data_IF_738245162718
#
_entry.id   IF_738245162718
#
_cell.length_a   1.000
_cell.length_b   1.000
_cell.length_c   1.000
_cell.angle_alpha   90.00
_cell.angle_beta   90.00
_cell.angle_gamma   90.00
#
_symmetry.space_group_name_H-M   'P 1'
#
loop_
_entity.id
_entity.type
_entity.pdbx_description
1 polymer ?
#
# COMPACT_ATOMS: atom_id res chain seq x y z
N UNK A 1 3.35 15.38 4.81
CA UNK A 1 2.76 14.26 4.75
C UNK A 1 3.52 13.93 3.53
N UNK A 2 4.22 12.54 3.41
CA UNK A 2 5.29 12.21 1.97
C UNK A 2 4.01 10.65 1.68
N UNK A 3 3.59 11.05 0.77
CA UNK A 3 2.62 9.47 0.40
C UNK A 3 3.17 9.56 -0.84
N UNK A 4 3.11 7.61 -0.49
CA UNK A 4 3.97 7.20 -1.81
C UNK A 4 2.72 6.04 -2.41
N UNK A 5 2.84 5.82 -3.54
CA UNK A 5 2.06 5.34 -4.04
C UNK A 5 2.33 4.02 -4.15
N UNK A 6 1.31 3.59 -4.81
CA UNK A 6 0.88 1.71 -4.91
C UNK A 6 2.09 1.04 -6.04
N UNK A 7 1.99 -0.19 -5.97
CA UNK A 7 2.61 -0.64 -7.28
C UNK A 7 2.69 -0.51 -8.91
N UNK A 8 1.37 -0.28 -8.95
CA UNK A 8 0.93 0.46 -10.34
C UNK A 8 0.54 1.78 -11.03
N UNK A 9 0.88 2.88 -9.71
CA UNK A 9 0.70 3.84 -9.34
C UNK A 9 2.11 4.94 -9.94
N UNK A 10 1.75 6.36 -9.93
CA UNK A 10 3.10 6.99 -9.89
C UNK A 10 2.35 8.07 -9.03
N UNK A 11 3.56 9.44 -8.59
CA UNK A 11 2.86 10.63 -7.71
C UNK A 11 1.72 11.28 -8.48
N UNK A 12 1.18 10.98 -9.30
CA UNK A 12 -0.05 11.46 -9.73
C UNK A 12 -1.13 10.58 -8.65
N UNK A 13 -1.21 9.96 -8.16
CA UNK A 13 -1.92 9.01 -7.81
C UNK A 13 -2.96 10.20 -7.26
N UNK A 14 -4.59 10.03 -6.97
CA UNK A 14 -5.54 10.70 -6.31
C UNK A 14 -5.91 9.99 -5.02
N UNK A 15 -4.88 11.52 -3.75
CA UNK A 15 -5.16 11.53 -2.60
C UNK A 15 -7.05 11.13 -2.26
N UNK A 16 -7.71 10.75 -1.78
CA UNK A 16 -9.27 10.36 -1.26
C UNK A 16 -9.53 12.29 -0.13
N UNK A 17 -8.65 13.54 -0.32
CA UNK A 17 -9.05 13.48 0.55
C UNK A 17 -8.89 15.33 -0.06
N UNK A 18 -9.67 16.35 0.71
CA UNK A 18 -10.26 17.37 -0.03
C UNK A 18 -9.23 18.71 0.22
N UNK A 19 -9.29 19.56 -0.98
CA UNK A 19 -8.21 20.87 -0.84
C UNK A 19 -8.45 21.23 0.71
N UNK A 20 -9.85 21.38 0.94
CA UNK A 20 -10.44 22.35 1.87
C UNK A 20 -9.89 22.15 3.31
N UNK A 21 -9.87 20.52 3.30
CA UNK A 21 -9.12 19.95 4.45
C UNK A 21 -7.90 20.36 4.88
N UNK A 22 -7.41 19.97 3.66
CA UNK A 22 -5.57 20.47 3.36
C UNK A 22 -5.28 21.48 3.90
N UNK A 23 -5.95 22.41 3.08
CA UNK A 23 -5.70 23.49 4.12
C UNK A 23 -5.89 23.98 5.13
N UNK A 24 -6.99 24.02 5.59
CA UNK A 24 -7.65 24.01 6.56
C UNK A 24 -6.58 23.61 8.06
N UNK A 25 -6.24 22.36 7.74
CA UNK A 25 -5.31 21.32 8.46
C UNK A 25 -3.94 22.13 8.53
N UNK A 26 -3.33 22.91 7.16
CA UNK A 26 -2.08 23.09 7.08
C UNK A 26 -1.51 22.10 6.84
N UNK A 27 -2.01 21.36 6.07
CA UNK A 27 -1.17 19.81 5.76
C UNK A 27 -0.47 19.98 4.53
N UNK A 28 1.10 19.83 4.11
CA UNK A 28 1.83 19.77 3.32
C UNK A 28 1.67 18.26 2.35
N UNK A 29 0.76 17.83 1.62
CA UNK A 29 0.92 15.95 0.86
C UNK A 29 2.00 15.97 -0.29
N UNK A 30 2.86 15.89 -0.29
CA UNK A 30 3.90 15.32 -1.23
C UNK A 30 3.73 13.89 -1.65
N UNK A 31 3.48 13.79 -3.09
CA UNK A 31 4.37 12.61 -3.54
C UNK A 31 5.35 12.55 -4.52
N UNK A 32 6.04 11.29 -4.97
CA UNK A 32 7.00 11.83 -5.56
C UNK A 32 7.19 10.08 -6.57
N UNK A 33 7.94 10.17 -7.72
CA UNK A 33 8.05 8.92 -8.62
C UNK A 33 9.00 7.80 -7.25
N UNK A 34 8.94 6.80 -7.21
CA UNK A 34 9.77 5.86 -6.57
C UNK A 34 10.72 5.39 -8.18
N UNK A 35 12.44 5.44 -8.05
CA UNK A 35 12.71 4.40 -8.72
C UNK A 35 12.26 3.25 -9.34
N UNK A 36 11.81 3.54 -10.59
CA UNK A 36 11.56 2.47 -11.55
C UNK A 36 9.74 2.65 -12.05
N UNK A 37 9.62 3.85 -11.83
CA UNK A 37 7.89 4.07 -11.65
C UNK A 37 7.77 5.73 -12.21
N UNK A 38 6.72 5.92 -13.29
CA UNK A 38 6.37 6.99 -14.11
C UNK A 38 8.04 8.17 -14.60
N UNK A 39 8.42 8.96 -14.30
CA UNK A 39 9.54 9.59 -14.93
C UNK A 39 10.58 9.40 -14.19
N UNK A 40 10.35 8.43 -12.82
CA UNK A 40 12.03 8.17 -12.35
C UNK A 40 12.71 7.02 -13.04
N UNK A 41 13.78 7.48 -13.20
CA UNK A 41 14.78 6.44 -13.70
C UNK A 41 15.35 4.95 -12.65
N UNK A 42 14.87 3.57 -13.49
CA UNK A 42 15.36 2.07 -13.34
C UNK A 42 16.29 2.31 -12.57
N UNK A 43 16.08 2.11 -10.78
CA UNK A 43 17.76 1.82 -10.05
C UNK A 43 17.81 0.26 -9.96
N UNK A 44 18.76 -0.51 -10.09
CA UNK A 44 18.92 -1.71 -10.63
C UNK A 44 19.61 -2.49 -8.72
N UNK A 45 19.64 -1.38 -8.08
CA UNK A 45 20.02 -1.93 -6.79
C UNK A 45 18.99 -1.62 -5.48
N UNK A 46 17.75 -1.14 -5.82
CA UNK A 46 16.44 -0.74 -5.04
C UNK A 46 16.60 -1.49 -4.21
N UNK A 47 16.25 -1.25 -3.29
CA UNK A 47 16.06 -2.32 -1.91
C UNK A 47 15.28 -1.24 -0.94
N UNK A 48 14.76 -1.85 0.40
CA UNK A 48 13.85 -1.17 1.31
C UNK A 48 15.00 -0.56 1.87
N UNK A 49 15.76 -0.44 2.50
CA UNK A 49 16.76 0.66 2.81
C UNK A 49 16.91 2.30 1.92
N UNK A 50 17.34 1.44 0.52
CA UNK A 50 17.11 2.91 -0.37
C UNK A 50 16.09 3.09 -0.34
N UNK A 51 15.20 2.86 -0.55
CA UNK A 51 14.19 3.64 -0.81
C UNK A 51 13.51 4.42 0.61
N UNK A 52 13.94 4.43 1.64
CA UNK A 52 13.73 4.86 2.85
C UNK A 52 14.81 5.79 3.00
N UNK A 53 15.99 5.56 2.45
CA UNK A 53 16.98 6.89 2.86
C UNK A 53 16.47 7.95 0.99
N UNK A 54 16.09 7.56 0.25
CA UNK A 54 15.30 8.26 -0.67
C UNK A 54 14.08 9.19 -0.50
N UNK A 55 13.56 8.81 0.62
CA UNK A 55 12.17 9.72 1.53
C UNK A 55 12.95 10.44 2.41
N UNK A 56 14.23 10.03 2.73
CA UNK A 56 14.87 11.13 4.19
C UNK A 56 15.64 12.10 2.99
N UNK A 57 16.23 11.89 2.08
CA UNK A 57 16.71 12.98 1.37
C UNK A 57 15.61 13.57 0.94
N UNK A 58 14.86 13.49 -0.12
CA UNK A 58 13.97 14.06 -1.11
C UNK A 58 13.26 14.95 0.21
N UNK A 59 13.06 14.77 1.54
CA UNK A 59 12.57 15.88 2.77
C UNK A 59 13.47 16.66 3.53
N UNK A 60 15.10 16.36 2.84
CA UNK A 60 16.00 16.87 3.60
C UNK A 60 16.61 18.19 2.50
N UNK A 61 16.27 17.78 1.05
CA UNK A 61 16.59 18.55 -0.06
C UNK A 61 15.12 19.68 -0.61
N UNK A 62 13.96 19.47 0.02
CA UNK A 62 12.71 20.43 0.50
C UNK A 62 12.54 20.91 1.67
N UNK A 63 13.82 20.67 2.57
CA UNK A 63 13.37 21.24 3.61
C UNK A 63 12.24 20.97 4.58
N UNK A 64 11.77 20.21 4.62
CA UNK A 64 10.09 19.79 5.23
C UNK A 64 10.87 19.43 6.72
N UNK A 65 11.73 19.99 7.40
CA UNK A 65 11.63 19.82 8.82
C UNK A 65 12.46 18.44 9.22
N UNK A 66 12.53 18.56 10.44
CA UNK A 66 13.58 17.38 11.21
C UNK A 66 12.68 16.14 11.23
N UNK A 67 11.67 15.82 11.18
CA UNK A 67 10.28 15.13 10.71
C UNK A 67 9.03 15.11 10.60
N UNK A 68 8.88 13.97 9.62
CA UNK A 68 7.50 13.94 9.07
C UNK A 68 6.43 12.66 9.26
N UNK A 69 5.54 12.49 8.70
CA UNK A 69 4.81 12.05 8.62
C UNK A 69 4.55 11.04 7.43
N UNK A 70 5.17 9.95 7.39
CA UNK A 70 4.59 8.82 5.98
C UNK A 70 3.09 7.81 6.05
N UNK A 71 2.79 8.37 4.29
CA UNK A 71 1.57 7.12 4.56
C UNK A 71 1.92 6.39 3.09
N UNK A 72 1.09 4.90 3.19
CA UNK A 72 1.26 4.69 1.71
C UNK A 72 -0.31 3.49 1.69
N UNK A 73 -0.73 3.47 0.14
CA UNK A 73 -1.59 2.31 0.35
C UNK A 73 -1.95 1.61 0.17
N UNK A 74 -0.25 0.60 -0.44
CA UNK A 74 -0.23 -0.69 -0.68
C UNK A 74 0.81 -1.30 0.73
N UNK A 75 0.97 -0.42 1.62
CA UNK A 75 1.77 -0.96 2.91
C UNK A 75 3.27 -1.68 3.27
N UNK A 76 3.54 -2.12 2.26
CA UNK A 76 4.59 -3.03 2.47
C UNK A 76 6.19 -2.67 2.16
N UNK A 77 6.63 -1.79 1.39
CA UNK A 77 8.07 -1.79 1.12
C UNK A 77 8.55 -0.17 1.87
N UNK A 78 7.76 0.69 1.94
CA UNK A 78 8.62 2.23 1.94
C UNK A 78 8.63 2.41 3.04
N UNK A 79 7.63 2.45 3.90
CA UNK A 79 6.75 2.35 5.55
C UNK A 79 7.54 1.48 6.45
N UNK A 80 7.69 0.47 6.17
CA UNK A 80 8.71 -0.84 6.81
C UNK A 80 9.40 -0.43 6.73
N UNK A 81 10.17 0.02 5.29
CA UNK A 81 11.93 0.75 5.31
C UNK A 81 12.12 2.08 6.04
N UNK A 82 11.25 2.73 6.17
CA UNK A 82 11.79 4.11 6.90
C UNK A 82 11.34 4.28 8.36
N UNK A 83 10.71 2.87 9.06
CA UNK A 83 10.64 2.59 10.21
C UNK A 83 11.71 2.03 10.65
N UNK A 84 11.75 1.22 9.90
CA UNK A 84 13.31 0.16 10.36
C UNK A 84 15.02 0.92 9.86
N UNK A 85 14.85 2.13 9.03
CA UNK A 85 16.39 2.56 8.53
C UNK A 85 16.39 4.30 9.65
N UNK A 86 14.92 4.87 9.36
CA UNK A 86 15.41 6.48 9.35
C UNK A 86 13.80 6.57 10.78
N UNK A 87 14.18 6.10 11.41
CA UNK A 87 12.48 5.85 12.57
C UNK A 87 12.75 7.32 13.51
N UNK A 88 13.93 8.23 13.42
CA UNK A 88 14.07 9.20 13.80
C UNK A 88 13.54 10.27 12.98
N UNK A 89 13.18 10.00 11.84
CA UNK A 89 12.71 11.10 10.86
C UNK A 89 11.27 11.14 10.60
N UNK A 90 10.43 9.86 11.72
CA UNK A 90 9.60 9.85 11.50
C UNK A 90 8.69 10.40 12.49
N UNK A 91 7.74 11.53 12.14
CA UNK A 91 6.76 12.15 13.16
C UNK A 91 5.55 11.08 13.26
N UNK A 92 4.90 9.86 12.63
CA UNK A 92 4.39 9.41 12.22
C UNK A 92 4.41 8.23 11.22
N UNK A 93 3.80 7.37 10.66
CA UNK A 93 3.10 6.21 9.83
C UNK A 93 2.15 5.84 9.41
N UNK A 94 1.39 5.58 8.91
CA UNK A 94 -0.08 5.36 8.38
C UNK A 94 0.27 4.45 6.93
N UNK A 95 -0.56 2.97 7.12
CA UNK A 95 -0.17 2.00 6.38
C UNK A 95 -1.36 1.72 6.32
N UNK A 96 -2.21 1.12 5.11
CA UNK A 96 -3.37 0.86 4.23
C UNK A 96 -2.73 -0.30 3.46
N UNK A 97 -3.66 -1.25 4.12
CA UNK A 97 -2.60 -2.80 3.41
C UNK A 97 -4.28 -3.53 2.70
N UNK A 98 -3.85 -3.66 1.82
CA UNK A 98 -5.00 -4.60 0.85
C UNK A 98 -5.31 -5.90 1.38
N UNK A 99 -6.26 -6.32 1.79
CA UNK A 99 -7.01 -7.52 2.08
C UNK A 99 -5.85 -8.71 1.68
N UNK A 100 -5.21 -9.81 2.69
CA UNK A 100 -4.39 -10.77 2.17
C UNK A 100 -5.27 -11.89 2.16
N UNK A 101 -4.75 -12.29 1.37
CA UNK A 101 -5.46 -14.48 1.51
C UNK A 101 -5.30 -14.87 2.55
N UNK A 102 -6.34 -15.28 3.15
CA UNK A 102 -5.70 -15.68 4.38
C UNK A 102 -6.06 -17.65 4.26
N UNK A 103 -6.01 -18.01 3.36
CA UNK A 103 -5.28 -19.34 2.91
C UNK A 103 -4.47 -19.65 1.94
N UNK A 104 -3.78 -18.37 2.37
CA UNK A 104 -2.06 -18.88 1.33
C UNK A 104 -0.92 -19.69 2.25
N UNK A 105 -0.85 -20.58 1.23
CA UNK A 105 -0.18 -21.76 1.80
C UNK A 105 1.33 -21.64 2.74
N UNK A 106 1.80 -20.30 1.95
CA UNK A 106 3.19 -20.07 2.96
C UNK A 106 2.95 -18.90 4.09
N UNK A 107 1.24 -18.79 4.46
CA UNK A 107 1.60 -18.04 6.04
C UNK A 107 1.17 -18.87 6.96
N UNK A 108 1.52 -18.65 8.00
CA UNK A 108 1.36 -19.24 9.21
C UNK A 108 -0.33 -19.24 9.53
N UNK A 109 -0.66 -21.04 8.93
CA UNK A 109 -1.91 -21.16 9.08
C UNK A 109 -3.00 -20.53 10.41
N UNK A 110 -2.00 -20.43 11.80
CA UNK A 110 -3.13 -20.35 12.79
C UNK A 110 -3.46 -18.76 12.74
N UNK A 111 -2.02 -18.07 12.30
CA UNK A 111 -2.19 -16.44 12.23
C UNK A 111 -3.03 -15.66 11.64
N UNK A 112 -3.13 -16.56 9.94
CA UNK A 112 -4.34 -16.38 9.11
C UNK A 112 -5.62 -16.61 9.76
N UNK A 113 -5.85 -17.52 10.29
CA UNK A 113 -6.93 -17.35 10.93
C UNK A 113 -7.73 -16.75 11.98
N UNK A 114 -6.74 -16.47 13.16
CA UNK A 114 -6.90 -14.84 14.05
C UNK A 114 -7.48 -14.11 13.42
N UNK A 115 -6.40 -13.68 12.24
CA UNK A 115 -6.47 -12.47 11.34
C UNK A 115 -8.43 -12.39 10.52
N UNK A 116 -8.11 -13.58 10.15
CA UNK A 116 -9.43 -13.86 9.58
C UNK A 116 -10.79 -13.92 10.13
N UNK A 117 -10.83 -14.05 11.52
CA UNK A 117 -11.95 -14.01 12.57
C UNK A 117 -11.97 -12.87 13.38
N UNK A 118 -10.81 -11.57 12.94
CA UNK A 118 -10.73 -10.77 13.77
C UNK A 118 -11.65 -9.50 12.33
N UNK A 119 -11.93 -9.73 11.69
CA UNK A 119 -12.76 -9.27 10.07
C UNK A 119 -14.24 -8.70 11.10
N UNK A 120 -14.80 -8.12 10.41
CA UNK A 120 -16.30 -7.65 10.64
C UNK A 120 -17.24 -8.78 10.13
N UNK A 121 -17.85 -9.27 11.05
CA UNK A 121 -19.02 -10.34 9.69
C UNK A 121 -19.30 -10.58 8.83
N UNK A 122 -19.44 -8.84 7.91
CA UNK A 122 -19.71 -8.72 6.34
C UNK A 122 -18.64 -9.54 5.75
N UNK A 123 -17.53 -8.59 6.00
CA UNK A 123 -16.01 -9.46 5.56
C UNK A 123 -15.91 -10.67 5.37
N UNK A 124 -15.85 -11.40 6.88
CA UNK A 124 -15.99 -13.12 6.53
C UNK A 124 -16.26 -13.61 5.65
N UNK A 125 -17.72 -13.54 5.58
CA UNK A 125 -18.74 -13.96 4.92
C UNK A 125 -18.43 -14.05 3.31
N UNK A 126 -17.86 -12.44 2.90
CA UNK A 126 -17.38 -12.46 1.89
C UNK A 126 -16.06 -13.14 1.20
N UNK A 127 -15.08 -12.86 1.98
CA UNK A 127 -14.34 -13.65 1.73
C UNK A 127 -14.34 -14.95 1.88
N UNK A 128 -15.47 -15.95 2.71
CA UNK A 128 -15.22 -17.15 2.86
C UNK A 128 -15.75 -17.56 1.72
N UNK A 129 -16.79 -16.77 0.96
CA UNK A 129 -17.66 -17.39 -0.05
C UNK A 129 -16.58 -17.13 -1.20
N UNK A 130 -16.20 -16.01 -1.29
CA UNK A 130 -15.03 -15.88 -2.12
C UNK A 130 -13.53 -17.15 -2.34
N UNK A 131 -13.53 -17.72 -0.94
CA UNK A 131 -12.29 -19.02 -1.22
C UNK A 131 -13.07 -20.30 -0.99
N UNK A 132 -14.35 -20.05 -1.21
CA UNK A 132 -14.79 -21.72 -1.67
C UNK A 132 -15.78 -21.55 -2.94
N UNK A 133 -15.80 -20.48 -3.67
CA UNK A 133 -16.38 -20.48 -5.20
C UNK A 133 -15.61 -20.60 -6.14
N UNK A 134 -15.64 -21.30 -6.95
CA UNK A 134 -15.26 -21.71 -8.37
C UNK A 134 -15.52 -20.57 -8.86
N UNK A 135 -14.44 -19.73 -9.07
CA UNK A 135 -14.59 -18.71 -9.93
C UNK A 135 -14.17 -18.94 -11.61
N UNK A 136 -14.27 -19.82 -12.04
CA UNK A 136 -14.14 -19.80 -12.87
C UNK A 136 -16.00 -20.27 -13.37
N UNK A 137 -16.53 -20.51 -12.53
CA UNK A 137 -18.22 -20.44 -12.94
C UNK A 137 -18.66 -19.21 -13.16
N UNK A 138 -18.21 -17.80 -12.56
CA UNK A 138 -18.73 -16.75 -12.79
C UNK A 138 -18.44 -15.59 -13.47
N UNK A 139 -19.23 -15.13 -14.28
CA UNK A 139 -19.10 -14.27 -14.85
C UNK A 139 -17.72 -13.01 -14.99
N UNK A 140 -16.74 -12.65 -15.17
CA UNK A 140 -16.07 -11.97 -15.43
C UNK A 140 -16.80 -10.49 -15.30
N UNK A 141 -17.24 -10.50 -16.75
CA UNK A 141 -18.42 -9.60 -16.65
C UNK A 141 -19.19 -8.83 -15.87
N UNK A 142 -19.41 -9.42 -14.91
CA UNK A 142 -20.35 -9.02 -13.56
C UNK A 142 -19.82 -8.57 -12.50
N UNK A 143 -20.33 -6.43 -12.21
CA UNK A 143 -19.30 -5.65 -11.73
C UNK A 143 -19.42 -5.67 -9.83
N UNK A 144 -20.53 -7.09 -9.73
CA UNK A 144 -20.18 -7.60 -8.43
C UNK A 144 -19.21 -8.25 -8.31
N UNK A 145 -18.97 -9.09 -9.16
CA UNK A 145 -17.80 -9.82 -8.83
C UNK A 145 -16.51 -9.36 -9.29
N UNK A 146 -16.40 -8.16 -10.02
CA UNK A 146 -14.97 -7.82 -10.25
C UNK A 146 -14.01 -7.15 -8.74
N UNK A 147 -14.87 -7.04 -7.99
CA UNK A 147 -13.95 -6.25 -6.97
C UNK A 147 -13.61 -7.60 -5.86
N UNK A 148 -13.80 -8.92 -6.19
CA UNK A 148 -13.21 -10.20 -5.66
C UNK A 148 -11.91 -10.52 -6.70
N UNK A 149 -11.88 -9.80 -7.73
CA UNK A 149 -10.77 -10.44 -8.84
C UNK A 149 -9.60 -9.04 -8.25
N UNK A 150 -9.89 -8.35 -8.33
CA UNK A 150 -8.71 -7.34 -7.83
C UNK A 150 -7.53 -7.43 -6.95
N UNK A 151 -8.24 -8.29 -6.12
CA UNK A 151 -7.17 -8.56 -4.67
C UNK A 151 -6.24 -10.14 -5.29
N UNK A 152 -6.72 -10.81 -6.41
CA UNK A 152 -6.30 -11.47 -6.79
C UNK A 152 -5.04 -11.85 -8.04
N UNK A 153 -5.72 -10.82 -8.85
CA UNK A 153 -4.65 -10.65 -9.84
C UNK A 153 -3.23 -9.75 -9.56
N UNK A 154 -3.00 -9.63 -8.53
CA UNK A 154 -1.76 -9.81 -7.92
C UNK A 154 -0.96 -10.78 -8.11
N UNK A 155 -1.29 -11.90 -8.24
CA UNK A 155 -0.76 -13.36 -8.37
C UNK A 155 -0.60 -14.08 -9.67
N UNK A 156 -1.37 -13.39 -10.33
CA UNK A 156 -1.79 -13.75 -12.37
C UNK A 156 -0.18 -12.94 -13.03
N UNK A 157 0.80 -12.66 -12.39
CA UNK A 157 2.07 -12.23 -13.30
C UNK A 157 3.11 -13.03 -13.04
N UNK A 158 2.78 -14.36 -13.69
CA UNK A 158 3.64 -15.25 -14.01
C UNK A 158 3.66 -15.37 -15.61
N UNK A 159 4.76 -14.87 -16.11
CA UNK A 159 5.64 -14.74 -16.90
C UNK A 159 6.70 -13.11 -17.34
#
# INVERSE_FOLDING_TARGET
IIAVHAFDETKDLPLPVSKELVDELGIYLLAFDRAGYGENYPNPKRNVRSEALDIEELTDQLKLGQKFCVGNVDGRIPNLGCLQYIPNRLAGAALVLPIINYWWPSSPAELSRQAFMGLIMPEQRTLWIAHNINFLALPLDDPEVAPFFCGSHASSCNI
#
